data_IF_834705919372
#
_entry.id   IF_834705919372
#
_cell.length_a   1.000
_cell.length_b   1.000
_cell.length_c   1.000
_cell.angle_alpha   90.00
_cell.angle_beta   90.00
_cell.angle_gamma   90.00
#
_symmetry.space_group_name_H-M   'P 1'
#
loop_
_entity.id
_entity.type
_entity.pdbx_description
1 polymer ?
#
# COMPACT_ATOMS: atom_id res chain seq x y z
N UNK A 1 -1.40 3.80 51.83
CA UNK A 1 -1.23 3.84 50.36
C UNK A 1 -1.07 2.58 49.66
N UNK A 2 -1.85 2.04 48.56
CA UNK A 2 -1.99 0.83 47.72
C UNK A 2 -1.25 0.88 46.61
N UNK A 3 -0.42 -0.08 46.25
CA UNK A 3 0.60 -0.10 45.15
C UNK A 3 -0.99 -0.74 44.27
N UNK A 4 -0.75 -0.37 42.98
CA UNK A 4 -1.67 -1.49 42.15
C UNK A 4 -0.67 -1.39 40.77
N UNK A 5 -1.16 -2.62 40.21
CA UNK A 5 -0.26 -2.88 38.98
C UNK A 5 -1.53 -3.39 37.76
N UNK A 6 -1.59 -2.67 36.43
CA UNK A 6 -3.17 -3.78 35.99
C UNK A 6 -2.19 -3.91 34.50
N UNK A 7 -2.75 -5.39 34.32
CA UNK A 7 -2.08 -6.20 32.92
C UNK A 7 -3.45 -6.56 32.28
N UNK A 8 -3.24 -6.14 31.15
CA UNK A 8 -4.62 -6.05 30.32
C UNK A 8 -4.25 -7.84 29.46
N UNK A 9 -5.49 -8.08 29.35
CA UNK A 9 -5.51 -9.81 28.63
C UNK A 9 -5.48 -9.37 27.19
N UNK A 10 -5.46 -10.36 26.45
CA UNK A 10 -4.63 -9.75 25.05
C UNK A 10 -6.71 -9.53 24.44
N UNK A 11 -6.39 -8.53 23.50
CA UNK A 11 -7.51 -7.80 23.09
C UNK A 11 -7.98 -6.95 23.82
N UNK A 12 -7.40 -6.68 24.72
CA UNK A 12 -7.90 -5.22 25.86
C UNK A 12 -6.35 -4.17 26.08
N UNK A 13 -6.62 -2.67 26.25
CA UNK A 13 -5.91 -1.91 26.69
C UNK A 13 -6.21 -1.94 27.93
N UNK A 14 -5.20 -1.52 28.81
CA UNK A 14 -5.91 -0.22 30.27
C UNK A 14 -5.79 0.96 29.76
N UNK A 15 -7.56 1.29 30.10
CA UNK A 15 -7.45 2.85 30.03
C UNK A 15 -7.29 3.47 31.35
N UNK A 16 -7.51 2.90 32.51
CA UNK A 16 -7.09 3.90 33.67
C UNK A 16 -7.53 3.07 34.97
N UNK A 17 -7.45 3.82 36.09
CA UNK A 17 -7.39 3.49 37.60
C UNK A 17 -8.81 4.51 37.85
N UNK A 18 -10.13 4.22 38.28
CA UNK A 18 -10.82 4.65 38.91
C UNK A 18 -10.76 4.55 40.33
N UNK A 19 -10.99 5.74 41.40
CA UNK A 19 -11.03 5.53 42.90
C UNK A 19 -12.85 6.40 43.25
N UNK A 20 -13.63 5.26 43.36
CA UNK A 20 -15.06 5.74 43.72
C UNK A 20 -15.57 6.28 42.40
N UNK A 21 -15.98 6.08 41.17
CA UNK A 21 -15.73 6.52 39.85
C UNK A 21 -14.96 7.40 39.38
N UNK A 22 -14.36 8.17 40.05
CA UNK A 22 -13.28 9.18 39.43
C UNK A 22 -11.93 8.77 38.70
N UNK A 23 -12.12 9.27 37.44
CA UNK A 23 -10.18 8.81 37.43
C UNK A 23 -9.34 9.34 37.82
N UNK A 24 -8.22 8.56 38.62
CA UNK A 24 -6.84 8.84 39.02
C UNK A 24 -5.54 8.69 38.55
N UNK A 25 -5.21 8.13 37.67
CA UNK A 25 -4.37 7.27 37.11
C UNK A 25 -4.60 6.89 35.32
N UNK A 26 -4.04 6.91 34.97
CA UNK A 26 -3.41 6.08 33.57
C UNK A 26 -2.31 5.31 33.45
N UNK A 27 -1.08 5.58 34.24
CA UNK A 27 -0.46 4.43 33.88
C UNK A 27 -1.04 3.06 34.98
N UNK A 28 -0.20 2.35 33.94
CA UNK A 28 -0.28 1.10 34.42
C UNK A 28 -0.13 0.48 36.14
N UNK A 29 0.94 0.95 36.47
CA UNK A 29 1.84 1.02 37.84
C UNK A 29 1.16 2.56 38.38
N UNK A 30 0.94 2.20 39.57
CA UNK A 30 0.43 3.73 40.12
C UNK A 30 0.26 3.10 41.70
N UNK A 31 0.48 3.90 42.70
CA UNK A 31 0.18 4.17 43.91
C UNK A 31 -0.78 5.11 44.46
N UNK A 32 -1.74 4.65 45.13
CA UNK A 32 -3.22 5.36 45.33
C UNK A 32 -3.48 5.58 46.80
N UNK A 33 -3.73 6.68 47.55
CA UNK A 33 -3.89 6.45 48.81
C UNK A 33 -5.70 6.62 48.75
N UNK A 34 -5.98 5.05 49.80
CA UNK A 34 -7.63 4.57 49.07
C UNK A 34 -8.08 5.90 50.77
N UNK A 35 -9.02 6.19 49.91
CA UNK A 35 -9.80 7.18 51.17
C UNK A 35 -11.27 6.99 51.21
N UNK A 36 -11.64 6.10 51.87
CA UNK A 36 -13.22 5.64 52.76
C UNK A 36 -14.13 7.24 51.88
N UNK A 37 -15.25 6.78 51.55
CA UNK A 37 -16.24 7.62 51.27
C UNK A 37 -17.30 7.03 51.96
N UNK A 38 -18.52 8.30 52.91
CA UNK A 38 -19.47 7.73 53.72
C UNK A 38 -19.80 7.28 55.16
N UNK A 39 -20.96 6.87 55.77
CA UNK A 39 -20.67 6.47 56.71
C UNK A 39 -19.71 5.08 57.03
N UNK A 40 -20.00 3.97 55.53
CA UNK A 40 -19.76 2.46 55.84
C UNK A 40 -18.26 2.17 55.82
N UNK A 41 -17.05 3.53 55.35
CA UNK A 41 -15.98 3.65 54.86
C UNK A 41 -15.47 2.64 53.98
N UNK A 42 -16.21 2.67 53.13
CA UNK A 42 -15.97 1.74 51.07
C UNK A 42 -15.20 2.78 50.41
N UNK A 43 -13.94 2.40 50.40
CA UNK A 43 -13.56 2.53 49.36
C UNK A 43 -13.40 1.83 47.86
N UNK A 44 -13.99 1.72 47.03
CA UNK A 44 -13.83 0.83 45.64
C UNK A 44 -12.82 2.09 44.50
N UNK A 45 -12.16 0.99 43.99
CA UNK A 45 -10.59 1.21 43.16
C UNK A 45 -10.99 0.23 42.04
N UNK A 46 -11.22 0.70 40.74
CA UNK A 46 -11.83 0.01 39.59
C UNK A 46 -10.57 0.22 38.41
N UNK A 47 -10.04 -0.77 37.78
CA UNK A 47 -9.40 -0.90 36.61
C UNK A 47 -9.90 -0.78 35.49
N UNK A 48 -10.11 0.49 34.65
CA UNK A 48 -10.99 0.07 33.69
C UNK A 48 -9.74 -0.42 32.36
N UNK A 49 -10.29 -1.16 31.76
CA UNK A 49 -9.78 -1.40 30.46
C UNK A 49 -10.81 -1.49 29.17
N UNK A 50 -9.78 -1.21 27.96
CA UNK A 50 -10.99 -1.07 26.43
C UNK A 50 -10.69 -2.08 25.58
N UNK A 51 -11.70 -2.73 24.93
CA UNK A 51 -11.19 -3.76 24.27
C UNK A 51 -10.23 -3.01 22.86
N UNK A 52 -9.51 -3.58 22.47
CA UNK A 52 -8.68 -3.60 21.58
C UNK A 52 -8.99 -4.72 20.17
N UNK A 53 -10.40 -4.24 19.85
CA UNK A 53 -11.11 -5.17 18.69
C UNK A 53 -10.33 -5.68 17.51
N UNK A 54 -9.49 -4.32 17.29
CA UNK A 54 -9.14 -4.55 15.67
C UNK A 54 -7.93 -3.76 15.33
N UNK A 55 -6.59 -4.57 14.60
CA UNK A 55 -5.60 -4.18 14.39
C UNK A 55 -5.85 -3.80 12.49
N UNK A 56 -5.95 -2.76 12.15
CA UNK A 56 -5.79 -2.44 10.55
C UNK A 56 -4.76 -2.73 9.61
N UNK A 57 -4.65 -3.49 9.12
CA UNK A 57 -2.82 -3.46 8.21
C UNK A 57 -3.02 -3.72 6.87
N UNK A 58 -2.82 -2.10 6.61
CA UNK A 58 -2.53 -2.17 5.10
C UNK A 58 -1.45 -2.62 4.82
N UNK A 59 -1.58 -3.44 3.62
CA UNK A 59 -0.32 -4.08 3.16
C UNK A 59 -0.24 -3.44 0.93
N UNK A 60 1.40 -3.51 0.70
CA UNK A 60 0.83 -3.28 -0.62
C UNK A 60 1.01 -4.71 -1.20
N UNK A 61 0.43 -4.70 -2.62
CA UNK A 61 0.61 -6.31 -3.37
C UNK A 61 1.04 -5.64 -5.07
N UNK A 62 2.33 -5.46 -5.60
CA UNK A 62 3.26 -6.19 -5.33
C UNK A 62 3.81 -4.80 -4.12
N UNK A 63 5.03 -5.06 -3.35
CA UNK A 63 5.86 -4.25 -2.30
C UNK A 63 6.15 -2.85 -3.14
N UNK A 64 6.42 -3.17 -3.98
CA UNK A 64 7.40 -2.15 -4.90
C UNK A 64 6.41 -1.77 -5.66
N UNK A 65 4.99 -2.05 -5.73
CA UNK A 65 3.70 -1.29 -6.98
C UNK A 65 3.69 -0.34 -6.59
N UNK A 66 3.43 -0.05 -4.80
CA UNK A 66 2.72 1.56 -4.07
C UNK A 66 3.27 1.77 -3.11
N UNK A 67 2.73 2.71 -1.98
CA UNK A 67 2.29 3.07 -0.89
C UNK A 67 1.02 3.11 -0.15
N UNK A 68 1.23 2.45 1.13
CA UNK A 68 -0.11 2.18 1.86
C UNK A 68 -0.31 3.00 3.05
N UNK A 69 -1.33 3.28 3.09
CA UNK A 69 -1.62 4.41 4.75
C UNK A 69 -2.77 3.84 4.95
N UNK A 70 -3.00 4.30 6.68
CA UNK A 70 -4.31 3.85 7.28
C UNK A 70 -4.09 5.06 8.21
N UNK A 71 -5.17 6.09 8.55
CA UNK A 71 -5.61 7.06 8.91
C UNK A 71 -4.85 6.87 10.88
N UNK A 72 -5.58 5.21 11.21
CA UNK A 72 -4.51 4.35 12.30
C UNK A 72 -4.18 3.43 12.02
N UNK A 73 -3.90 2.47 13.15
CA UNK A 73 -3.76 1.38 12.92
C UNK A 73 -4.58 0.80 14.12
N UNK A 74 -4.61 1.03 15.13
CA UNK A 74 -5.17 0.68 16.51
C UNK A 74 -6.73 1.45 16.06
N UNK A 75 -7.78 0.87 16.08
CA UNK A 75 -8.58 1.16 16.02
C UNK A 75 -9.97 0.30 16.78
N UNK A 76 -10.60 1.50 17.53
CA UNK A 76 -12.01 0.47 18.20
C UNK A 76 -12.86 -0.13 17.33
N UNK A 77 -13.56 -1.25 17.79
CA UNK A 77 -14.29 -1.47 17.15
C UNK A 77 -15.47 -0.90 16.63
N UNK A 78 -15.71 -1.09 15.25
CA UNK A 78 -16.98 0.04 14.48
C UNK A 78 -16.22 1.08 14.01
N UNK A 79 -14.91 1.44 14.84
CA UNK A 79 -14.95 3.04 13.91
C UNK A 79 -14.24 2.82 12.78
N UNK A 80 -14.52 4.13 12.34
CA UNK A 80 -14.06 4.14 10.61
C UNK A 80 -12.24 4.56 10.67
N UNK A 81 -11.42 3.58 10.00
CA UNK A 81 -10.22 3.48 9.43
C UNK A 81 -10.15 4.33 7.91
N UNK A 82 -9.71 5.45 7.53
CA UNK A 82 -9.38 5.43 5.97
C UNK A 82 -8.20 5.27 5.52
N UNK A 83 -8.11 4.53 4.84
CA UNK A 83 -6.74 3.80 3.92
C UNK A 83 -6.39 4.55 2.76
N UNK A 84 -5.08 4.75 2.35
CA UNK A 84 -4.70 5.63 1.29
C UNK A 84 -4.03 4.38 0.38
N UNK A 85 -3.91 4.29 -0.83
CA UNK A 85 -3.00 3.89 -1.83
C UNK A 85 -2.68 4.68 -2.65
N UNK A 86 -1.12 4.70 -3.02
CA UNK A 86 -0.55 5.25 -3.73
C UNK A 86 0.82 4.52 -4.57
N UNK A 87 0.19 4.99 -5.85
CA UNK A 87 0.98 3.62 -7.32
C UNK A 87 2.64 4.54 -7.01
N UNK A 88 3.01 4.04 -7.23
CA UNK A 88 4.81 4.32 -7.47
C UNK A 88 5.25 4.34 -9.00
N UNK A 89 5.56 5.34 -9.82
CA UNK A 89 5.68 5.53 -11.36
C UNK A 89 6.04 4.18 -11.90
N UNK A 90 5.02 4.09 -12.90
CA UNK A 90 4.94 2.47 -13.39
C UNK A 90 4.35 1.81 -13.39
N UNK A 91 3.65 1.60 -12.17
CA UNK A 91 2.06 1.19 -11.37
C UNK A 91 1.00 1.97 -11.72
N UNK A 92 0.05 1.42 -11.67
CA UNK A 92 -1.50 1.72 -11.06
C UNK A 92 -2.09 0.74 -10.48
N UNK A 93 -2.72 1.52 -9.33
CA UNK A 93 -3.83 0.75 -7.99
C UNK A 93 -4.87 -0.22 -8.79
N UNK A 94 -5.09 -1.11 -8.64
CA UNK A 94 -6.24 -2.15 -9.26
C UNK A 94 -7.35 -2.21 -8.62
N UNK A 95 -6.92 -1.97 -6.91
CA UNK A 95 -8.14 -1.81 -6.20
C UNK A 95 -7.89 -2.51 -4.47
N UNK A 96 -8.75 -2.54 -3.54
CA UNK A 96 -8.54 -2.75 -2.12
C UNK A 96 -8.87 -4.42 -1.90
N UNK A 97 -8.27 -5.36 -1.50
CA UNK A 97 -8.83 -6.39 -1.35
C UNK A 97 -8.76 -6.96 0.38
N UNK A 98 -8.95 -7.45 0.42
CA UNK A 98 -9.17 -8.76 1.58
C UNK A 98 -7.51 -9.70 1.82
N UNK A 99 -7.25 -10.74 2.54
CA UNK A 99 -6.24 -11.25 2.71
C UNK A 99 -6.48 -12.28 2.00
N UNK A 100 -7.24 -12.75 1.98
CA UNK A 100 -8.25 -13.98 1.31
C UNK A 100 -8.74 -13.74 -0.26
N UNK A 101 -8.53 -12.55 -0.66
CA UNK A 101 -8.73 -11.73 -2.16
C UNK A 101 -9.85 -11.62 -2.83
N UNK A 102 -10.55 -11.35 -1.21
CA UNK A 102 -12.20 -10.81 -1.92
C UNK A 102 -12.15 -8.91 -2.06
N UNK A 103 -12.54 -8.78 -3.04
CA UNK A 103 -12.44 -7.39 -3.14
C UNK A 103 -13.24 -6.50 -2.31
N UNK A 104 -12.90 -5.15 -2.13
CA UNK A 104 -13.45 -4.54 -0.96
C UNK A 104 -14.03 -2.81 -1.94
N UNK A 105 -13.24 -2.71 -2.66
CA UNK A 105 -12.90 -0.94 -3.12
C UNK A 105 -11.97 -0.89 -4.19
N UNK A 106 -12.46 0.09 -5.49
CA UNK A 106 -11.51 0.50 -6.53
C UNK A 106 -11.10 1.78 -6.41
N UNK A 107 -11.75 2.67 -4.98
CA UNK A 107 -10.78 3.83 -4.77
C UNK A 107 -9.68 4.12 -4.12
N UNK A 108 -8.60 4.77 -4.84
CA UNK A 108 -7.41 4.88 -3.80
C UNK A 108 -7.37 5.20 -2.54
N UNK A 109 -8.51 5.83 -1.97
CA UNK A 109 -9.02 6.41 -0.62
C UNK A 109 -10.46 5.83 -0.18
N UNK A 110 -9.94 5.10 0.61
CA UNK A 110 -11.43 4.02 0.82
C UNK A 110 -11.36 4.17 2.25
N UNK A 111 -12.89 4.49 2.83
CA UNK A 111 -13.48 4.31 4.08
C UNK A 111 -14.13 2.99 4.73
N UNK A 112 -13.09 2.29 5.79
CA UNK A 112 -13.67 1.10 6.09
C UNK A 112 -14.13 1.44 7.57
N UNK A 113 -14.96 -0.03 7.99
CA UNK A 113 -15.28 0.25 9.42
C UNK A 113 -14.73 -1.42 9.82
N UNK A 114 -13.61 -0.92 11.10
CA UNK A 114 -13.24 -2.17 11.81
C UNK A 114 -14.13 -2.77 13.00
N UNK A 115 -14.26 -3.89 12.20
CA UNK A 115 -15.51 -4.87 13.05
C UNK A 115 -14.57 -6.02 13.80
N UNK A 116 -13.08 -6.17 13.24
CA UNK A 116 -12.15 -7.41 13.49
C UNK A 116 -11.11 -6.73 13.31
N UNK A 117 -10.03 -6.84 13.61
CA UNK A 117 -8.49 -7.35 13.41
C UNK A 117 -8.58 -7.38 11.76
N UNK A 118 -7.99 -6.82 10.23
CA UNK A 118 -8.38 -7.08 9.30
C UNK A 118 -6.67 -6.57 8.63
N UNK A 119 -7.11 -7.54 7.44
CA UNK A 119 -5.38 -7.25 6.60
C UNK A 119 -6.38 -6.45 5.01
N UNK A 120 -6.09 -5.46 4.99
CA UNK A 120 -6.35 -4.80 3.67
C UNK A 120 -5.16 -4.64 2.78
N UNK A 121 -4.95 -5.59 1.45
CA UNK A 121 -3.91 -5.15 0.66
C UNK A 121 -4.56 -4.25 -0.69
N UNK A 122 -3.82 -3.63 -1.07
CA UNK A 122 -3.95 -3.04 -2.05
C UNK A 122 -3.04 -3.41 -3.30
N UNK A 123 -3.74 -3.43 -4.35
CA UNK A 123 -2.92 -4.56 -5.73
C UNK A 123 -2.64 -3.03 -6.42
N UNK A 124 -1.50 -3.34 -7.16
CA UNK A 124 -0.53 -2.59 -8.02
C UNK A 124 -0.73 -3.25 -9.10
N UNK A 125 -0.80 -2.59 -10.49
CA UNK A 125 -0.41 -3.55 -11.64
C UNK A 125 0.74 -2.71 -11.87
N UNK A 126 1.62 -3.42 -12.55
CA UNK A 126 2.76 -2.40 -13.55
C UNK A 126 1.90 -1.84 -15.05
N UNK A 127 2.47 -1.35 -15.46
CA UNK A 127 2.27 -0.30 -16.65
C UNK A 127 3.23 -1.28 -17.58
N UNK A 128 2.34 -1.31 -18.93
CA UNK A 128 3.41 -1.97 -19.98
C UNK A 128 2.91 -1.35 -21.46
N UNK A 129 4.54 -1.28 -21.77
CA UNK A 129 4.19 -0.27 -23.10
C UNK A 129 4.36 -1.05 -24.08
N UNK A 130 4.18 -0.77 -25.46
CA UNK A 130 3.96 -1.63 -26.51
C UNK A 130 5.50 -0.81 -27.22
N UNK A 131 6.50 -1.73 -27.40
CA UNK A 131 7.41 -0.80 -28.30
C UNK A 131 7.70 -1.52 -29.76
N UNK A 132 7.18 -0.46 -30.92
CA UNK A 132 7.26 -1.28 -31.99
C UNK A 132 8.29 -0.56 -32.57
N UNK A 133 9.19 -1.31 -33.68
CA UNK A 133 10.00 -1.20 -34.68
C UNK A 133 9.95 -1.17 -35.85
N UNK A 134 10.11 -0.39 -37.10
CA UNK A 134 9.87 -0.57 -37.96
C UNK A 134 11.53 -0.32 -39.14
N UNK A 135 11.69 -0.81 -40.18
CA UNK A 135 12.84 -1.10 -41.08
C UNK A 135 12.76 0.34 -42.61
N UNK A 136 13.65 1.40 -42.24
CA UNK A 136 13.17 2.32 -43.42
C UNK A 136 14.80 2.56 -43.87
N UNK A 137 14.95 2.46 -45.21
CA UNK A 137 15.58 3.06 -46.01
C UNK A 137 16.25 4.15 -46.64
N UNK A 138 17.21 4.41 -46.05
CA UNK A 138 17.79 5.88 -46.29
C UNK A 138 17.79 5.81 -48.04
N UNK A 139 17.82 6.31 -48.43
CA UNK A 139 17.18 6.83 -49.89
C UNK A 139 19.00 7.92 -50.10
N UNK A 140 19.61 8.47 -49.04
CA UNK A 140 20.41 9.59 -49.45
C UNK A 140 19.83 11.08 -49.87
N UNK A 141 18.81 11.01 -49.98
CA UNK A 141 17.89 12.36 -50.70
C UNK A 141 17.31 12.72 -49.02
N UNK A 142 17.65 12.18 -48.23
CA UNK A 142 17.35 12.56 -46.97
C UNK A 142 15.46 11.92 -46.79
N UNK A 143 14.85 11.24 -47.34
CA UNK A 143 13.75 10.85 -47.38
C UNK A 143 14.13 9.28 -46.45
N UNK A 144 13.43 8.89 -45.57
CA UNK A 144 13.04 7.62 -45.15
C UNK A 144 12.12 6.87 -45.41
N UNK A 145 12.13 5.77 -46.20
CA UNK A 145 10.90 4.74 -46.82
C UNK A 145 10.75 3.82 -46.01
N UNK A 146 9.47 3.71 -45.42
CA UNK A 146 10.05 2.07 -44.61
C UNK A 146 9.74 0.96 -46.17
N UNK A 147 10.61 0.14 -45.59
CA UNK A 147 10.64 -1.51 -46.41
C UNK A 147 11.14 -2.29 -45.57
N UNK A 148 10.27 -3.20 -45.82
CA UNK A 148 11.01 -4.80 -45.42
C UNK A 148 11.63 -5.33 -46.18
N UNK A 149 12.08 -5.32 -47.81
CA UNK A 149 13.03 -5.68 -48.23
C UNK A 149 14.37 -5.46 -47.76
N UNK A 150 14.44 -3.81 -46.96
CA UNK A 150 15.92 -3.77 -46.41
C UNK A 150 16.01 -4.71 -44.90
N UNK A 151 15.47 -5.43 -44.54
CA UNK A 151 15.73 -5.70 -43.18
C UNK A 151 14.02 -6.37 -42.50
N UNK A 152 14.33 -6.58 -41.58
CA UNK A 152 13.34 -7.05 -40.08
C UNK A 152 14.24 -6.41 -38.64
N UNK A 153 13.22 -6.03 -38.07
CA UNK A 153 13.51 -6.10 -36.54
C UNK A 153 13.16 -7.01 -35.81
N UNK A 154 13.82 -7.68 -35.00
CA UNK A 154 13.53 -8.37 -33.51
C UNK A 154 13.48 -7.46 -31.91
N UNK A 155 12.52 -8.44 -31.44
CA UNK A 155 12.49 -7.67 -29.63
C UNK A 155 11.35 -6.56 -29.73
N UNK A 156 10.43 -6.11 -30.87
CA UNK A 156 9.27 -5.52 -30.50
C UNK A 156 7.83 -6.10 -29.95
N UNK A 157 7.20 -5.47 -29.27
CA UNK A 157 6.22 -6.12 -28.16
C UNK A 157 6.12 -5.56 -27.15
N UNK A 158 5.23 -5.86 -26.01
CA UNK A 158 4.87 -5.30 -24.80
C UNK A 158 6.25 -5.68 -23.79
N UNK A 159 6.34 -4.40 -22.61
CA UNK A 159 7.86 -4.34 -22.12
C UNK A 159 6.89 -3.63 -20.99
N UNK A 160 6.42 -4.30 -19.76
CA UNK A 160 6.53 -3.89 -18.39
C UNK A 160 7.59 -2.14 -18.13
N UNK A 161 6.81 -1.86 -17.36
CA UNK A 161 7.58 0.03 -17.08
C UNK A 161 8.51 -1.10 -16.55
N UNK A 162 9.82 0.27 -16.21
CA UNK A 162 11.34 0.30 -15.79
C UNK A 162 12.25 -1.02 -15.69
N UNK A 163 11.57 -2.03 -17.32
CA UNK A 163 12.07 -2.99 -17.67
C UNK A 163 12.98 -2.70 -19.44
N UNK A 164 13.90 -2.88 -19.31
CA UNK A 164 14.91 -2.25 -21.40
C UNK A 164 14.17 -3.62 -22.23
N UNK A 165 14.19 -2.71 -22.99
CA UNK A 165 13.42 -3.45 -24.18
C UNK A 165 14.72 -3.51 -25.63
N UNK A 166 15.04 -5.02 -25.78
CA UNK A 166 16.47 -4.84 -26.60
C UNK A 166 15.81 -5.26 -27.79
N UNK A 167 16.31 -4.19 -28.69
CA UNK A 167 16.13 -4.67 -30.63
C UNK A 167 17.14 -4.76 -31.43
N UNK A 168 16.91 -5.58 -32.60
CA UNK A 168 18.11 -6.49 -32.84
C UNK A 168 17.77 -5.84 -34.42
N UNK A 169 18.00 -5.21 -35.09
CA UNK A 169 18.56 -5.10 -36.41
C UNK A 169 18.67 -6.50 -37.48
N UNK A 170 18.39 -6.69 -38.27
CA UNK A 170 18.77 -7.78 -39.58
C UNK A 170 18.72 -7.33 -40.58
N UNK A 171 20.17 -6.68 -41.34
CA UNK A 171 20.02 -6.71 -42.95
C UNK A 171 19.64 -7.29 -43.58
N UNK A 172 19.02 -7.77 -44.50
CA UNK A 172 18.93 -8.65 -45.67
C UNK A 172 20.28 -8.01 -46.76
N UNK A 173 20.73 -9.31 -47.34
CA UNK A 173 21.51 -9.34 -48.39
C UNK A 173 21.27 -7.91 -49.66
N UNK A 174 22.50 -6.82 -49.78
CA UNK A 174 21.96 -6.13 -49.95
C UNK A 174 22.32 -4.55 -49.37
N UNK A 175 21.89 -4.45 -48.43
CA UNK A 175 21.54 -3.53 -47.14
C UNK A 175 22.90 -3.78 -45.81
N UNK A 176 23.07 -2.88 -45.59
CA UNK A 176 24.12 -2.49 -44.16
C UNK A 176 22.84 -1.82 -43.12
N UNK A 177 23.13 -2.39 -41.99
CA UNK A 177 22.20 -1.57 -40.87
C UNK A 177 22.82 -0.05 -40.31
N UNK A 178 22.39 1.08 -39.98
CA UNK A 178 23.06 2.20 -39.93
C UNK A 178 23.36 2.44 -38.54
N UNK A 179 22.21 2.84 -38.52
CA UNK A 179 21.72 3.82 -37.34
C UNK A 179 20.09 3.18 -36.61
N UNK A 180 19.93 3.43 -35.54
CA UNK A 180 18.26 3.35 -34.72
C UNK A 180 17.97 4.89 -34.75
N UNK A 181 16.56 5.29 -35.33
CA UNK A 181 16.10 6.51 -35.04
C UNK A 181 14.95 6.39 -34.09
N UNK A 182 14.74 7.72 -33.58
CA UNK A 182 13.19 8.12 -33.03
C UNK A 182 12.19 8.37 -34.22
N UNK A 183 11.21 8.20 -33.97
CA UNK A 183 9.52 8.94 -34.46
C UNK A 183 10.12 9.83 -35.08
N UNK A 184 10.74 11.12 -34.56
CA UNK A 184 11.11 12.58 -35.22
C UNK A 184 12.51 12.40 -36.01
N UNK A 185 13.12 11.48 -35.98
CA UNK A 185 14.21 10.95 -36.89
C UNK A 185 15.75 11.38 -36.39
N UNK A 186 15.39 12.05 -35.12
CA UNK A 186 16.61 11.90 -33.90
C UNK A 186 17.64 10.70 -33.94
N UNK A 187 18.84 10.13 -34.16
CA UNK A 187 19.70 9.61 -33.84
C UNK A 187 20.23 9.10 -32.48
#
# INVERSE_FOLDING_TARGET
TLHLTAKARPGYLFWGWYVNGRLKSLKHETSLVAKARGKTGRCVITAAFVPIDTVCVPLADPAEGGTVKASRILADRGAEVVLKATPNPGYVFTGWYTADGTFESADAEFTCHQERTHVHVARFMAKSYEVDATTVVDSGTGSLVESSVAGWVEGTGTVEAGHAATLTAHALSGYAFEYWADASGSV
#
